data_IF_716522049890
#
_entry.id   IF_716522049890
#
_cell.length_a   1.000
_cell.length_b   1.000
_cell.length_c   1.000
_cell.angle_alpha   90.00
_cell.angle_beta   90.00
_cell.angle_gamma   90.00
#
_symmetry.space_group_name_H-M   'P 1'
#
loop_
_entity.id
_entity.type
_entity.pdbx_description
1 polymer ?
#
# COMPACT_ATOMS: atom_id res chain seq x y z
N UNK A 1 17.18 10.29 -26.81
CA UNK A 1 16.70 11.13 -24.94
C UNK A 1 17.57 10.63 -24.19
N UNK A 2 18.55 11.44 -23.61
CA UNK A 2 19.56 11.12 -22.62
C UNK A 2 18.76 10.33 -21.39
N UNK A 3 18.92 8.84 -21.19
CA UNK A 3 18.32 7.93 -20.69
C UNK A 3 19.15 7.96 -19.03
N UNK A 4 19.95 9.09 -18.86
CA UNK A 4 20.63 8.78 -17.27
C UNK A 4 21.36 10.12 -17.24
N UNK A 5 21.58 10.77 -16.06
CA UNK A 5 22.63 11.91 -15.57
C UNK A 5 23.02 11.75 -14.40
N UNK A 6 23.57 12.61 -13.93
CA UNK A 6 24.70 12.67 -13.26
C UNK A 6 24.98 14.08 -12.55
N UNK A 7 24.01 14.14 -11.57
CA UNK A 7 23.93 15.65 -10.92
C UNK A 7 23.56 17.00 -12.26
N UNK A 8 22.56 16.49 -12.59
CA UNK A 8 21.84 17.39 -13.96
C UNK A 8 22.34 17.07 -14.96
N UNK A 9 24.22 16.15 -15.37
CA UNK A 9 24.49 16.24 -16.44
C UNK A 9 24.46 14.77 -17.35
N UNK A 10 24.25 15.08 -18.63
CA UNK A 10 23.90 13.88 -19.40
C UNK A 10 25.24 12.91 -19.08
N UNK A 11 24.99 11.45 -18.71
CA UNK A 11 26.47 10.20 -18.78
C UNK A 11 25.54 9.21 -19.49
N UNK A 12 26.12 8.57 -19.93
CA UNK A 12 25.84 7.12 -20.73
C UNK A 12 25.38 6.06 -20.09
N UNK A 13 24.38 5.47 -20.09
CA UNK A 13 23.66 4.50 -19.48
C UNK A 13 24.55 3.82 -19.22
N UNK A 14 25.66 2.40 -19.80
CA UNK A 14 26.67 2.27 -19.08
C UNK A 14 27.29 2.64 -18.08
N UNK A 15 27.61 3.76 -18.09
CA UNK A 15 28.38 4.46 -16.78
C UNK A 15 27.85 4.76 -16.35
N UNK A 16 26.43 4.87 -16.34
CA UNK A 16 25.81 5.39 -15.15
C UNK A 16 25.14 4.10 -14.11
N UNK A 17 25.24 2.75 -15.23
CA UNK A 17 25.41 1.33 -13.80
C UNK A 17 26.31 1.02 -13.49
N UNK A 18 27.38 1.01 -13.90
CA UNK A 18 29.38 1.02 -13.35
C UNK A 18 29.29 2.09 -12.09
N UNK A 19 28.68 3.49 -12.16
CA UNK A 19 28.96 4.51 -11.58
C UNK A 19 27.37 3.99 -9.98
N UNK A 20 26.57 3.36 -10.19
CA UNK A 20 25.61 2.87 -9.17
C UNK A 20 26.43 1.51 -8.82
N UNK A 21 26.98 1.05 -9.17
CA UNK A 21 27.26 -0.32 -8.40
C UNK A 21 28.47 0.16 -8.16
N UNK A 22 29.66 0.95 -7.98
CA UNK A 22 30.49 1.79 -7.49
C UNK A 22 29.72 2.01 -5.60
N UNK A 23 29.25 3.30 -6.26
CA UNK A 23 28.34 3.91 -5.38
C UNK A 23 27.66 2.64 -4.32
N UNK A 24 27.37 1.90 -4.45
CA UNK A 24 26.71 0.60 -3.63
C UNK A 24 27.47 -0.24 -2.90
N UNK A 25 28.91 -0.46 -3.65
CA UNK A 25 29.68 -1.73 -3.07
C UNK A 25 30.87 -0.84 -2.36
N UNK A 26 31.11 0.45 -2.51
CA UNK A 26 31.41 1.15 -1.63
C UNK A 26 30.75 1.61 0.03
N UNK A 27 29.66 1.39 0.28
CA UNK A 27 28.69 1.37 1.26
C UNK A 27 28.78 0.25 2.10
N UNK A 28 28.95 0.99 3.53
CA UNK A 28 29.24 -0.01 4.70
C UNK A 28 27.57 -0.21 4.84
N UNK A 29 26.34 0.41 4.42
CA UNK A 29 24.54 0.17 5.15
C UNK A 29 23.98 0.80 3.78
N UNK A 30 23.80 0.40 2.68
CA UNK A 30 23.17 0.50 1.56
C UNK A 30 21.54 0.66 1.64
N UNK A 31 20.86 1.25 1.30
CA UNK A 31 19.42 1.60 1.36
C UNK A 31 18.79 1.42 0.57
N UNK A 32 17.98 0.55 -0.18
CA UNK A 32 17.22 0.47 -1.08
C UNK A 32 15.50 1.31 -0.58
N UNK A 33 14.95 2.27 -1.20
CA UNK A 33 14.07 3.03 -0.56
C UNK A 33 13.09 3.28 -2.26
N UNK A 34 11.82 4.28 -1.45
CA UNK A 34 10.83 4.10 -2.39
C UNK A 34 10.09 2.94 -2.90
N UNK A 35 11.21 2.17 -3.31
CA UNK A 35 10.04 0.70 -4.25
C UNK A 35 9.06 0.41 -4.64
N UNK A 36 8.89 1.84 -5.19
CA UNK A 36 7.41 1.57 -6.16
C UNK A 36 8.03 1.17 -7.77
N UNK A 37 7.74 -0.31 -7.41
CA UNK A 37 8.25 -1.08 -8.87
C UNK A 37 7.18 -1.98 -9.19
N UNK A 38 7.04 -2.74 -9.90
CA UNK A 38 6.13 -4.21 -9.91
C UNK A 38 6.75 -5.63 -9.87
N UNK A 39 6.30 -6.35 -9.89
CA UNK A 39 6.63 -7.72 -8.54
C UNK A 39 8.35 -7.90 -9.19
N UNK A 40 8.87 -7.54 -10.35
CA UNK A 40 10.03 -8.20 -11.18
C UNK A 40 10.82 -6.92 -10.45
N UNK A 41 10.73 -5.95 -10.62
CA UNK A 41 11.52 -4.92 -9.83
C UNK A 41 11.90 -4.96 -8.12
N UNK A 42 10.52 -5.16 -7.46
CA UNK A 42 10.53 -5.66 -6.12
C UNK A 42 11.43 -6.98 -5.81
N UNK A 43 11.46 -7.70 -6.95
CA UNK A 43 12.07 -9.07 -6.48
C UNK A 43 13.72 -8.58 -6.74
N UNK A 44 13.98 -7.63 -7.97
CA UNK A 44 15.18 -7.56 -8.56
C UNK A 44 16.23 -6.39 -6.95
N UNK A 45 15.36 -5.64 -6.67
CA UNK A 45 15.58 -4.96 -5.47
C UNK A 45 15.91 -5.38 -3.92
N UNK A 46 15.27 -6.58 -3.56
CA UNK A 46 15.27 -7.17 -2.40
C UNK A 46 16.64 -7.83 -2.97
N UNK A 47 16.69 -8.86 -3.52
CA UNK A 47 18.00 -9.36 -4.40
C UNK A 47 19.09 -8.38 -3.68
N UNK A 48 19.12 -7.46 -4.60
CA UNK A 48 20.22 -6.20 -4.55
C UNK A 48 20.49 -5.95 -2.94
N UNK A 49 19.01 -5.55 -1.81
CA UNK A 49 19.52 -5.49 -1.07
C UNK A 49 20.35 -6.74 0.13
N UNK A 50 19.65 -7.60 -0.23
CA UNK A 50 20.40 -8.99 0.30
C UNK A 50 22.12 -9.01 0.23
N UNK A 51 22.19 -8.87 -0.96
CA UNK A 51 23.90 -9.88 -1.36
C UNK A 51 24.36 -8.04 -1.09
N UNK A 52 24.17 -6.69 -0.83
CA UNK A 52 24.75 -5.80 -0.34
C UNK A 52 24.74 -6.21 1.29
N UNK A 53 24.00 -6.68 1.66
CA UNK A 53 23.55 -6.63 3.21
C UNK A 53 22.87 -5.76 3.99
N UNK A 54 22.18 -4.78 2.93
CA UNK A 54 21.63 -3.55 3.60
C UNK A 54 20.38 -3.90 3.87
N UNK A 55 19.42 -2.61 3.84
CA UNK A 55 17.78 -2.84 3.96
C UNK A 55 17.14 -2.41 3.29
N UNK A 56 15.51 -2.68 2.96
CA UNK A 56 14.71 -1.79 1.86
C UNK A 56 13.71 -1.45 2.45
N UNK A 57 13.06 -0.73 1.75
CA UNK A 57 11.63 -0.29 2.47
C UNK A 57 10.90 0.63 1.49
N UNK A 58 9.70 0.10 1.08
CA UNK A 58 8.57 0.93 0.13
C UNK A 58 8.06 2.48 1.23
N UNK A 59 8.10 3.26 -0.19
CA UNK A 59 7.77 4.81 0.75
C UNK A 59 6.18 4.93 1.15
N UNK A 60 5.40 3.84 0.81
CA UNK A 60 4.01 3.91 1.28
C UNK A 60 4.29 2.47 2.14
N UNK A 61 5.30 2.22 3.39
CA UNK A 61 5.16 1.06 4.22
C UNK A 61 3.96 1.52 5.45
N UNK A 62 4.29 2.69 5.41
CA UNK A 62 3.36 2.82 7.21
C UNK A 62 1.83 2.82 6.60
N UNK A 63 1.49 3.23 5.73
CA UNK A 63 -0.01 2.97 5.41
C UNK A 63 0.03 0.94 5.51
N UNK A 64 0.98 0.46 4.52
CA UNK A 64 0.73 -0.99 4.56
C UNK A 64 1.21 -1.59 5.93
N UNK A 65 1.88 -1.09 6.71
CA UNK A 65 2.22 -2.34 8.13
C UNK A 65 1.07 -1.65 8.62
N UNK A 66 0.20 -0.60 8.19
CA UNK A 66 -1.40 -0.26 9.36
C UNK A 66 -2.45 -1.79 9.23
N UNK A 67 -2.13 -1.68 8.33
CA UNK A 67 -3.29 -3.30 8.06
C UNK A 67 -3.01 -4.46 8.78
N UNK A 68 -1.22 -4.58 7.95
CA UNK A 68 -0.22 -5.56 8.32
C UNK A 68 -0.41 -6.16 10.02
N UNK A 69 0.20 -4.48 10.38
CA UNK A 69 -0.06 -4.83 12.18
C UNK A 69 -1.10 -5.54 13.19
N UNK A 70 -2.62 -5.46 12.27
CA UNK A 70 -3.55 -6.01 12.64
C UNK A 70 -3.54 -6.68 12.39
N UNK A 71 -3.68 -7.75 11.33
CA UNK A 71 -3.68 -8.96 10.40
C UNK A 71 -2.78 -10.01 11.35
N UNK A 72 -1.32 -9.57 11.72
CA UNK A 72 -0.59 -10.10 12.40
C UNK A 72 -0.86 -10.59 13.94
N UNK A 73 -2.00 -9.18 14.34
CA UNK A 73 -2.14 -9.65 15.93
C UNK A 73 -3.58 -10.33 16.17
N UNK A 74 -4.40 -10.26 15.19
CA UNK A 74 -5.50 -10.41 15.48
C UNK A 74 -6.56 -11.28 14.28
N UNK A 75 -5.66 -11.35 13.00
CA UNK A 75 -6.05 -11.87 11.49
C UNK A 75 -7.35 -10.49 11.15
N UNK A 76 -7.34 -10.48 9.78
CA UNK A 76 -8.05 -9.79 8.83
C UNK A 76 -8.76 -10.67 7.58
N UNK A 77 -10.34 -10.30 8.17
CA UNK A 77 -11.40 -11.04 7.50
C UNK A 77 -11.53 -9.58 5.82
N UNK A 78 -10.84 -10.42 4.88
CA UNK A 78 -10.55 -9.58 3.96
C UNK A 78 -12.08 -10.68 2.83
N UNK A 79 -12.15 -9.77 1.64
CA UNK A 79 -12.88 -10.49 0.44
C UNK A 79 -12.63 -10.05 -0.67
N UNK A 80 -12.77 -10.06 -1.96
CA UNK A 80 -12.81 -9.12 -3.23
C UNK A 80 -13.39 -8.52 -3.38
N UNK A 81 -13.38 -7.35 -4.24
CA UNK A 81 -14.52 -6.21 -5.15
C UNK A 81 -15.80 -6.72 -5.57
N UNK A 82 -15.20 -8.17 -5.98
CA UNK A 82 -16.48 -8.53 -7.13
C UNK A 82 -17.40 -9.33 -6.02
N UNK A 83 -17.24 -10.37 -4.73
CA UNK A 83 -17.91 -10.64 -4.23
C UNK A 83 -18.30 -9.56 -3.89
N UNK A 84 -17.43 -8.45 -2.86
CA UNK A 84 -18.51 -7.13 -2.52
C UNK A 84 -19.58 -6.82 -3.56
N UNK A 85 -19.22 -6.52 -4.62
CA UNK A 85 -20.75 -5.92 -5.82
C UNK A 85 -21.51 -7.21 -5.65
N UNK A 86 -21.51 -8.46 -5.64
CA UNK A 86 -22.40 -9.73 -5.71
C UNK A 86 -23.40 -9.66 -5.01
N UNK A 87 -23.11 -9.88 -3.97
CA UNK A 87 -23.42 -10.37 -2.27
C UNK A 87 -23.75 -9.45 -1.35
N UNK A 88 -23.18 -8.04 -1.31
CA UNK A 88 -23.13 -7.12 -0.24
C UNK A 88 -24.41 -6.10 -0.53
N UNK A 89 -25.05 -6.64 0.43
CA UNK A 89 -26.07 -6.06 1.09
C UNK A 89 -25.91 -5.09 1.91
N UNK A 90 -25.19 -5.34 2.91
CA UNK A 90 -24.57 -4.12 3.64
C UNK A 90 -23.42 -3.48 3.68
N UNK A 91 -23.23 -2.57 2.99
CA UNK A 91 -21.79 -1.94 2.45
C UNK A 91 -22.06 -0.93 3.73
N UNK A 92 -21.03 -0.75 3.91
CA UNK A 92 -20.54 0.29 5.50
C UNK A 92 -18.79 0.91 5.01
N UNK A 93 -19.12 2.10 4.56
CA UNK A 93 -16.97 2.94 4.24
C UNK A 93 -16.51 3.29 5.12
N UNK A 94 -15.31 3.35 5.35
CA UNK A 94 -15.27 3.76 6.89
C UNK A 94 -14.08 4.72 6.23
N UNK A 95 -14.27 6.29 7.19
CA UNK A 95 -13.23 7.31 6.68
C UNK A 95 -13.12 7.83 5.38
N UNK A 96 -12.52 8.69 5.47
CA UNK A 96 -11.87 9.83 4.05
C UNK A 96 -11.48 8.95 3.25
N UNK A 97 -11.67 9.83 2.13
CA UNK A 97 -10.16 10.10 0.82
C UNK A 97 -10.34 8.31 0.48
N UNK A 98 -10.79 7.79 0.41
CA UNK A 98 -11.41 6.35 -0.22
C UNK A 98 -11.76 6.23 -1.43
N UNK A 99 -11.97 6.97 -2.30
CA UNK A 99 -12.29 7.74 -3.70
C UNK A 99 -11.26 8.37 -4.32
N UNK A 100 -10.39 8.70 -3.34
CA UNK A 100 -8.68 9.33 -3.78
C UNK A 100 -7.85 8.14 -3.69
N UNK A 101 -7.95 7.20 -2.59
CA UNK A 101 -7.14 6.01 -2.95
C UNK A 101 -7.40 5.03 -3.97
N UNK A 102 -8.83 4.95 -3.97
CA UNK A 102 -9.21 3.55 -5.72
C UNK A 102 -10.49 4.83 -5.96
N UNK A 103 -9.75 5.45 -6.97
CA UNK A 103 -10.95 6.29 -8.15
C UNK A 103 -11.92 5.41 -8.71
N UNK A 104 -11.35 4.02 -9.46
CA UNK A 104 -12.27 3.04 -9.91
C UNK A 104 -13.43 2.56 -8.74
N UNK A 105 -13.25 2.60 -7.14
CA UNK A 105 -14.18 2.07 -6.11
C UNK A 105 -15.60 2.06 -6.60
N UNK A 106 -16.40 3.35 -6.67
CA UNK A 106 -17.83 3.11 -6.74
C UNK A 106 -18.00 2.50 -7.99
N UNK A 107 -17.94 2.46 -9.39
CA UNK A 107 -17.92 1.55 -10.19
C UNK A 107 -17.95 0.45 -10.14
N UNK A 108 -17.02 -0.34 -9.84
CA UNK A 108 -16.25 -1.71 -9.25
C UNK A 108 -17.05 -1.67 -8.01
N UNK A 109 -17.65 -1.50 -7.27
CA UNK A 109 -18.67 -1.80 -6.15
C UNK A 109 -20.21 -2.01 -6.73
N UNK A 110 -20.21 -0.85 -7.64
CA UNK A 110 -21.80 -0.71 -8.16
C UNK A 110 -22.93 -0.60 -6.76
N UNK A 111 -22.38 0.38 -6.33
CA UNK A 111 -23.02 0.28 -4.74
C UNK A 111 -24.89 0.76 -5.10
N UNK A 112 -25.17 0.93 -5.62
CA UNK A 112 -26.21 1.66 -6.08
C UNK A 112 -27.19 0.45 -7.04
N UNK A 113 -26.87 -0.44 -7.23
CA UNK A 113 -27.04 -1.49 -8.22
C UNK A 113 -27.34 -2.67 -6.92
N UNK A 114 -28.60 -3.22 -6.64
CA UNK A 114 -28.56 -4.63 -5.74
C UNK A 114 -27.98 -5.64 -5.95
N UNK A 115 -27.35 -6.49 -4.71
CA UNK A 115 -26.59 -7.62 -5.42
C UNK A 115 -27.00 -8.48 -6.19
N UNK A 116 -26.81 -9.60 -6.68
CA UNK A 116 -27.08 -10.44 -7.63
C UNK A 116 -27.12 -11.83 -7.23
N UNK A 117 -26.47 -11.97 -6.33
CA UNK A 117 -26.35 -13.42 -5.47
C UNK A 117 -26.18 -13.41 -4.13
N UNK A 118 -26.41 -14.31 -3.48
CA UNK A 118 -26.63 -14.56 -1.74
C UNK A 118 -28.26 -14.44 -1.52
N UNK A 119 -28.66 -14.20 -0.35
CA UNK A 119 -29.66 -14.29 0.22
C UNK A 119 -30.91 -13.05 0.23
N UNK A 120 -30.12 -12.09 -0.11
CA UNK A 120 -30.44 -10.63 -0.55
C UNK A 120 -30.69 -10.11 -2.28
N UNK A 121 -29.77 -10.94 -2.93
CA UNK A 121 -30.16 -10.99 -4.17
C UNK A 121 -30.90 -9.77 -4.55
N UNK A 122 -30.92 -8.94 -5.81
CA UNK A 122 -32.10 -7.93 -6.12
C UNK A 122 -32.87 -7.41 -5.06
N UNK A 123 -32.66 -7.12 -3.68
CA UNK A 123 -33.19 -6.45 -2.82
C UNK A 123 -31.99 -4.68 -2.59
N UNK A 124 -32.46 -4.29 -2.04
CA UNK A 124 -31.74 -2.82 -2.07
C UNK A 124 -30.63 -2.99 -1.39
N UNK A 125 -29.81 -2.41 -1.62
CA UNK A 125 -28.43 -2.27 -0.43
C UNK A 125 -28.84 -0.91 0.88
N UNK A 126 -28.07 -1.47 1.73
CA UNK A 126 -28.08 -0.50 3.11
C UNK A 126 -26.21 0.15 2.75
N UNK A 127 -26.54 0.88 2.11
CA UNK A 127 -24.91 1.77 2.13
C UNK A 127 -24.83 2.79 3.22
N UNK A 128 -23.72 2.58 4.13
CA UNK A 128 -23.40 3.95 5.05
C UNK A 128 -22.13 4.25 5.11
N UNK A 129 -21.99 5.58 4.94
CA UNK A 129 -20.44 6.16 5.02
C UNK A 129 -20.52 6.97 6.02
N UNK A 130 -19.14 6.38 6.86
CA UNK A 130 -18.64 7.19 8.36
C UNK A 130 -17.93 7.71 8.12
N UNK A 131 -17.64 8.93 8.19
CA UNK A 131 -16.66 10.52 8.33
C UNK A 131 -15.99 10.62 6.84
N UNK A 132 -16.67 10.77 5.65
CA UNK A 132 -16.44 10.47 4.71
C UNK A 132 -15.57 12.19 4.65
N UNK A 133 -14.80 12.76 3.64
CA UNK A 133 -14.80 14.26 3.48
C UNK A 133 -16.32 14.64 2.56
N UNK A 134 -16.10 15.93 2.47
CA UNK A 134 -17.28 16.57 2.42
C UNK A 134 -17.87 16.59 0.65
N UNK A 135 -16.73 16.27 0.13
CA UNK A 135 -16.95 16.18 -1.10
C UNK A 135 -17.19 14.97 -1.64
N UNK A 136 -16.74 13.83 -0.88
CA UNK A 136 -17.16 12.55 -1.08
C UNK A 136 -18.37 11.64 -0.57
N UNK A 137 -19.14 12.39 0.22
CA UNK A 137 -20.12 12.13 1.06
C UNK A 137 -21.48 12.28 -0.32
N UNK A 138 -21.46 13.10 -1.50
CA UNK A 138 -22.14 13.46 -2.01
C UNK A 138 -22.23 12.20 -3.48
N UNK A 139 -20.71 11.70 -3.47
CA UNK A 139 -20.46 10.36 -4.45
C UNK A 139 -21.44 9.57 -4.56
N UNK A 140 -22.06 9.47 -3.32
CA UNK A 140 -22.93 8.13 -3.42
C UNK A 140 -24.31 8.46 -2.91
N UNK A 141 -25.54 8.41 -3.85
CA UNK A 141 -27.04 8.76 -3.80
C UNK A 141 -27.49 7.68 -3.23
N UNK A 142 -27.86 8.38 -1.78
CA UNK A 142 -28.76 7.53 -0.94
C UNK A 142 -28.13 6.98 0.20
N UNK A 143 -26.66 6.82 0.14
CA UNK A 143 -25.73 6.50 1.20
C UNK A 143 -26.30 7.18 3.02
N UNK A 144 -26.76 6.92 4.03
CA UNK A 144 -26.42 6.99 5.20
C UNK A 144 -24.80 7.29 5.63
N UNK A 145 -25.18 8.72 5.61
CA UNK A 145 -23.76 9.40 6.14
C UNK A 145 -23.72 9.46 7.13
N UNK A 146 -22.87 9.36 8.61
CA UNK A 146 -22.70 9.23 10.02
C UNK A 146 -21.01 10.33 10.16
N UNK A 147 -21.32 11.31 10.38
CA UNK A 147 -20.38 12.72 10.70
C UNK A 147 -19.10 11.66 11.42
N UNK A 148 -18.18 11.67 11.45
CA UNK A 148 -16.89 11.89 12.41
C UNK A 148 -15.89 11.57 11.56
N UNK A 149 -14.76 12.28 12.25
CA UNK A 149 -13.10 13.29 12.14
C UNK A 149 -12.57 11.76 12.13
N UNK A 150 -11.80 12.10 11.71
CA UNK A 150 -10.23 10.62 11.41
C UNK A 150 -10.18 10.14 13.12
N UNK A 151 -9.72 10.99 13.69
CA UNK A 151 -9.69 11.12 15.56
C UNK A 151 -10.50 10.10 16.04
N UNK A 152 -11.83 10.34 15.68
CA UNK A 152 -13.25 9.91 16.50
C UNK A 152 -13.51 8.14 15.92
N UNK A 153 -12.93 7.88 14.89
CA UNK A 153 -13.64 6.88 14.15
C UNK A 153 -13.15 5.38 15.01
N UNK A 154 -12.27 5.24 15.57
CA UNK A 154 -11.45 4.05 16.96
C UNK A 154 -12.69 4.39 17.87
N UNK A 155 -13.02 5.36 18.12
CA UNK A 155 -14.31 5.46 19.26
C UNK A 155 -15.39 5.23 18.36
N UNK A 156 -16.18 5.64 17.45
CA UNK A 156 -17.30 5.27 17.29
C UNK A 156 -17.18 3.52 16.69
N UNK A 157 -16.37 3.33 16.48
CA UNK A 157 -15.89 1.72 15.95
C UNK A 157 -16.11 0.70 17.23
N UNK A 158 -15.15 1.37 18.10
CA UNK A 158 -15.86 0.64 19.86
C UNK A 158 -17.18 0.62 20.45
N UNK A 159 -17.69 1.85 20.26
CA UNK A 159 -19.30 2.11 20.57
C UNK A 159 -19.71 0.87 20.06
N UNK A 160 -20.17 0.72 18.76
CA UNK A 160 -20.76 0.09 17.76
C UNK A 160 -20.19 -1.67 18.32
N UNK A 161 -19.45 -1.40 18.38
CA UNK A 161 -18.98 -3.15 19.02
C UNK A 161 -19.47 -3.17 20.43
N UNK A 162 -18.78 -2.11 21.25
CA UNK A 162 -19.74 -2.48 22.61
C UNK A 162 -21.34 -2.62 22.75
N UNK A 163 -22.21 -1.64 22.16
CA UNK A 163 -23.70 -1.98 21.85
C UNK A 163 -23.79 -3.07 21.04
N UNK A 164 -23.45 -3.64 19.93
CA UNK A 164 -23.64 -5.27 19.52
C UNK A 164 -23.22 -6.23 20.61
N UNK A 165 -22.00 -6.03 20.96
CA UNK A 165 -21.88 -7.09 22.61
C UNK A 165 -22.76 -6.92 23.54
N UNK A 166 -23.73 -5.93 23.96
CA UNK A 166 -24.56 -5.87 24.67
C UNK A 166 -24.10 -4.92 25.83
N UNK A 167 -22.79 -4.62 25.58
CA UNK A 167 -21.95 -3.63 26.59
C UNK A 167 -22.60 -1.91 26.78
N UNK A 168 -22.64 -1.46 28.10
CA UNK A 168 -23.33 0.00 28.18
C UNK A 168 -22.14 0.76 27.39
N UNK A 169 -22.70 2.02 26.95
CA UNK A 169 -21.56 3.15 26.27
C UNK A 169 -22.27 4.27 26.96
N UNK A 170 -21.26 4.89 27.85
CA UNK A 170 -21.46 6.41 28.47
C UNK A 170 -21.85 7.22 27.36
N UNK A 171 -22.83 7.60 26.55
CA UNK A 171 -23.14 8.53 25.92
C UNK A 171 -24.64 8.70 25.66
N UNK A 172 -25.31 9.72 25.27
CA UNK A 172 -26.68 10.16 25.62
C UNK A 172 -27.32 9.46 24.83
N UNK A 173 -28.68 9.58 25.22
CA UNK A 173 -29.84 8.69 24.85
C UNK A 173 -29.66 8.59 23.55
N UNK A 174 -29.73 9.69 22.69
CA UNK A 174 -30.37 9.91 21.07
C UNK A 174 -28.95 9.27 20.52
N UNK A 175 -27.85 9.51 21.00
CA UNK A 175 -26.57 8.64 20.28
C UNK A 175 -26.82 7.29 20.48
N UNK A 176 -27.15 6.68 21.68
CA UNK A 176 -27.22 5.50 21.63
C UNK A 176 -28.28 4.80 20.72
N UNK A 177 -29.17 5.29 21.06
CA UNK A 177 -30.52 4.33 19.84
C UNK A 177 -30.56 4.28 18.37
N UNK A 178 -29.16 6.20 18.05
CA UNK A 178 -28.97 5.65 16.46
C UNK A 178 -27.92 4.61 16.50
N UNK A 179 -27.06 4.29 17.31
CA UNK A 179 -25.99 3.00 17.32
C UNK A 179 -26.88 1.92 17.52
N UNK A 180 -27.93 1.54 18.01
CA UNK A 180 -28.63 0.49 18.53
C UNK A 180 -29.43 0.09 16.73
N UNK A 181 -29.60 1.41 16.33
CA UNK A 181 -30.64 1.04 15.13
C UNK A 181 -29.40 0.42 13.78
N UNK A 182 -28.20 1.47 14.22
CA UNK A 182 -27.04 0.62 13.12
C UNK A 182 -26.66 -0.72 13.59
N UNK A 183 -26.86 -1.06 14.75
CA UNK A 183 -26.04 -2.50 15.36
C UNK A 183 -27.10 -3.56 14.62
N UNK A 184 -28.14 -2.96 14.52
CA UNK A 184 -29.50 -3.85 14.22
C UNK A 184 -29.50 -4.17 12.84
N UNK A 185 -29.19 -2.92 12.12
CA UNK A 185 -28.91 -2.96 10.59
C UNK A 185 -27.45 -4.26 10.69
N UNK A 186 -26.73 -3.96 10.86
CA UNK A 186 -25.14 -4.61 10.86
C UNK A 186 -25.88 -6.36 11.21
N UNK A 187 -26.85 -6.52 12.44
CA UNK A 187 -26.87 -7.62 12.62
C UNK A 187 -27.48 -8.30 11.73
N UNK A 188 -28.53 -7.73 10.86
CA UNK A 188 -29.68 -8.21 10.52
C UNK A 188 -29.06 -8.43 8.41
N UNK A 189 -27.94 -8.02 8.32
CA UNK A 189 -26.68 -8.22 7.05
C UNK A 189 -27.07 -9.68 6.65
N UNK A 190 -27.12 -10.55 5.58
CA UNK A 190 -26.88 -11.64 5.44
C UNK A 190 -24.93 -11.51 4.44
N UNK A 191 -24.77 -10.54 3.99
CA UNK A 191 -23.52 -10.10 3.47
C UNK A 191 -22.87 -9.13 3.95
N UNK A 192 -22.65 -8.54 4.48
CA UNK A 192 -21.66 -7.43 5.15
C UNK A 192 -20.51 -7.00 4.82
N UNK A 193 -20.35 -6.26 4.24
CA UNK A 193 -18.99 -5.41 3.77
C UNK A 193 -18.62 -4.17 4.67
N UNK A 194 -17.30 -4.14 5.07
CA UNK A 194 -16.72 -2.57 5.32
C UNK A 194 -16.05 -2.67 4.51
N UNK A 195 -15.85 -1.07 4.03
CA UNK A 195 -14.74 -1.12 3.07
C UNK A 195 -14.13 0.46 3.98
N UNK A 196 -12.36 0.01 3.54
CA UNK A 196 -11.57 0.97 4.38
C UNK A 196 -10.45 1.63 3.38
N UNK A 197 -9.49 2.20 3.68
CA UNK A 197 -8.19 2.24 3.05
C UNK A 197 -7.06 2.48 4.18
N UNK A 198 -6.02 1.87 4.50
CA UNK A 198 -4.63 1.69 5.68
C UNK A 198 -3.95 3.29 5.34
N UNK A 199 -4.29 4.18 4.45
CA UNK A 199 -3.76 5.46 4.44
C UNK A 199 -4.81 6.12 5.13
N UNK A 200 -5.71 6.15 5.52
CA UNK A 200 -6.55 7.09 5.78
C UNK A 200 -7.07 6.76 6.75
N UNK A 201 -7.05 5.43 7.56
CA UNK A 201 -7.11 5.05 8.99
C UNK A 201 -6.14 5.00 9.49
N UNK A 202 -6.15 5.63 11.11
CA UNK A 202 -4.81 4.66 11.86
C UNK A 202 -4.90 3.16 12.78
N UNK A 203 -4.20 2.60 12.92
CA UNK A 203 -4.29 1.07 13.03
C UNK A 203 -5.07 1.12 13.83
N UNK A 204 -5.27 1.55 15.05
CA UNK A 204 -6.43 1.05 16.24
C UNK A 204 -7.90 1.54 15.86
N UNK A 205 -8.50 1.90 14.64
CA UNK A 205 -9.60 1.90 13.91
C UNK A 205 -9.73 0.59 13.06
N UNK A 206 -8.75 0.37 12.53
CA UNK A 206 -8.74 -1.35 11.62
C UNK A 206 -8.86 -2.12 12.52
N UNK A 207 -8.16 -1.85 13.72
CA UNK A 207 -7.83 -3.19 14.81
C UNK A 207 -9.53 -3.44 15.16
N UNK A 208 -10.27 -2.15 15.88
CA UNK A 208 -11.67 -2.05 16.62
C UNK A 208 -12.90 -3.07 15.16
N UNK A 209 -12.45 -2.19 13.98
CA UNK A 209 -13.48 -2.70 13.16
C UNK A 209 -13.36 -4.01 12.90
N UNK A 210 -11.98 -4.95 12.56
CA UNK A 210 -11.83 -6.20 12.50
C UNK A 210 -12.22 -6.86 13.70
N UNK A 211 -11.80 -6.56 14.86
CA UNK A 211 -12.55 -6.94 16.46
C UNK A 211 -14.64 -6.92 16.06
N UNK A 212 -15.08 -5.86 15.80
CA UNK A 212 -16.17 -5.97 15.71
C UNK A 212 -16.76 -6.22 14.29
N UNK A 213 -15.78 -7.38 13.22
CA UNK A 213 -15.89 -8.18 12.39
C UNK A 213 -16.38 -9.68 12.51
N UNK A 214 -15.30 -9.91 13.56
CA UNK A 214 -15.55 -11.02 14.71
C UNK A 214 -16.41 -11.50 15.07
N UNK A 215 -16.75 -10.31 15.83
CA UNK A 215 -18.10 -10.29 16.87
C UNK A 215 -19.05 -10.45 15.50
N UNK A 216 -19.47 -9.34 14.90
CA UNK A 216 -20.59 -9.90 13.59
C UNK A 216 -20.24 -11.37 13.22
N UNK A 217 -19.41 -12.16 12.65
CA UNK A 217 -19.63 -12.99 12.05
C UNK A 217 -19.46 -14.33 13.15
N UNK A 218 -20.30 -14.20 14.16
CA UNK A 218 -20.73 -15.27 15.53
C UNK A 218 -22.35 -15.53 15.23
N UNK A 219 -23.17 -14.56 14.59
CA UNK A 219 -24.41 -14.79 14.08
C UNK A 219 -24.69 -14.35 12.54
N UNK A 220 -24.35 -13.85 11.74
CA UNK A 220 -24.20 -13.18 10.84
C UNK A 220 -22.48 -13.19 9.52
N UNK A 221 -22.68 -13.28 8.63
CA UNK A 221 -21.16 -12.76 7.89
C UNK A 221 -20.84 -11.52 7.18
N UNK A 222 -20.14 -11.27 7.73
CA UNK A 222 -19.40 -9.70 7.55
C UNK A 222 -17.98 -10.17 7.08
N UNK A 223 -17.39 -9.07 6.07
CA UNK A 223 -15.89 -9.28 6.08
C UNK A 223 -15.57 -7.55 5.05
N UNK A 224 -14.58 -7.75 4.95
CA UNK A 224 -13.81 -6.40 4.19
C UNK A 224 -13.26 -6.45 2.65
N UNK A 225 -13.22 -5.11 2.07
CA UNK A 225 -12.47 -4.89 0.98
C UNK A 225 -11.87 -3.47 1.34
N UNK A 226 -10.16 -4.25 2.02
CA UNK A 226 -9.47 -3.25 2.07
C UNK A 226 -8.90 -2.68 0.88
N UNK A 227 -8.30 -1.34 1.22
CA UNK A 227 -7.59 -0.83 0.00
C UNK A 227 -6.36 -0.76 -0.20
N UNK A 228 -5.37 -0.92 -0.65
CA UNK A 228 -3.70 -1.32 -0.58
C UNK A 228 -3.15 0.31 -0.78
N UNK A 229 -1.87 0.02 -0.32
CA UNK A 229 -1.47 1.05 -0.47
C UNK A 229 -0.65 1.71 -1.92
N UNK A 230 -0.42 2.85 -1.96
CA UNK A 230 -0.19 3.42 -3.25
C UNK A 230 1.09 2.63 -4.18
N UNK A 231 1.55 3.30 -5.32
CA UNK A 231 2.61 2.63 -6.22
C UNK A 231 3.41 1.34 -5.90
N UNK A 232 1.95 0.29 -6.10
CA UNK A 232 2.63 -1.02 -6.13
C UNK A 232 2.90 -1.59 -4.71
N UNK A 233 2.79 -0.88 -3.71
CA UNK A 233 3.44 -0.91 -2.20
C UNK A 233 2.48 -2.93 -1.96
N UNK A 234 1.65 -2.87 -2.13
CA UNK A 234 0.92 -4.11 -2.28
C UNK A 234 1.68 -5.26 -2.57
N UNK A 235 2.02 -5.18 -3.75
CA UNK A 235 2.70 -6.27 -5.04
C UNK A 235 4.29 -6.43 -4.52
N UNK A 236 5.16 -5.31 -3.59
CA UNK A 236 6.28 -5.43 -3.28
C UNK A 236 6.12 -6.02 -1.80
N UNK A 237 4.82 -5.84 -1.23
CA UNK A 237 4.84 -6.63 0.44
C UNK A 237 4.80 -7.73 0.56
N UNK A 238 3.85 -8.20 -0.53
CA UNK A 238 3.36 -9.51 -1.90
C UNK A 238 4.84 -10.15 -1.45
N UNK A 239 5.29 -9.84 -2.32
CA UNK A 239 6.69 -10.09 -2.83
C UNK A 239 8.20 -10.51 -2.12
N UNK A 240 8.57 -9.23 -0.96
CA UNK A 240 8.84 -9.45 0.12
C UNK A 240 8.54 -10.75 1.35
N UNK A 241 7.57 -10.53 1.38
CA UNK A 241 6.55 -11.90 2.31
C UNK A 241 7.51 -13.29 1.59
N UNK A 242 7.50 -13.73 0.05
CA UNK A 242 7.49 -15.27 0.30
C UNK A 242 9.09 -14.85 -0.30
N UNK A 243 9.78 -14.30 -0.57
CA UNK A 243 10.99 -13.77 -0.75
C UNK A 243 12.26 -14.28 0.77
N UNK A 244 11.50 -13.63 2.02
CA UNK A 244 12.36 -12.96 3.20
C UNK A 244 11.49 -13.52 4.15
N UNK A 245 10.38 -14.24 4.14
CA UNK A 245 9.25 -14.04 5.68
C UNK A 245 8.25 -13.10 5.64
N UNK A 246 8.69 -11.75 5.39
CA UNK A 246 8.56 -10.24 6.45
C UNK A 246 8.32 -9.21 4.92
N UNK A 247 7.40 -8.17 5.56
CA UNK A 247 7.76 -7.05 4.45
C UNK A 247 8.64 -6.10 4.79
N UNK A 248 8.08 -4.81 3.64
CA UNK A 248 8.88 -3.74 3.86
C UNK A 248 9.49 -3.78 5.20
N UNK A 249 10.90 -2.88 4.98
CA UNK A 249 11.88 -2.66 6.76
C UNK A 249 12.30 -3.73 6.86
N UNK A 250 12.82 -4.34 6.13
CA UNK A 250 13.98 -5.29 6.16
C UNK A 250 15.04 -5.40 5.99
N UNK A 251 15.98 -5.35 6.81
CA UNK A 251 17.53 -5.27 6.45
C UNK A 251 18.30 -6.89 6.57
N UNK A 252 19.63 -6.97 6.15
CA UNK A 252 20.26 -8.03 5.78
C UNK A 252 21.62 -7.97 6.69
N UNK A 253 21.81 -6.92 7.33
CA UNK A 253 23.05 -7.03 8.19
C UNK A 253 23.75 -7.99 8.39
N UNK A 254 22.88 -8.92 9.02
CA UNK A 254 23.94 -10.41 9.65
C UNK A 254 23.55 -11.22 8.40
N UNK A 255 23.20 -11.58 7.58
CA UNK A 255 23.30 -12.28 6.76
C UNK A 255 22.31 -13.28 6.33
N UNK A 256 21.42 -12.56 6.90
CA UNK A 256 19.81 -12.98 6.99
C UNK A 256 18.62 -12.09 7.30
N UNK A 257 17.53 -12.44 7.33
CA UNK A 257 16.65 -10.96 6.97
C UNK A 257 15.90 -10.70 8.30
N UNK A 258 16.47 -9.58 8.61
CA UNK A 258 15.34 -8.96 10.15
C UNK A 258 14.78 -7.98 9.98
N UNK A 259 13.21 -8.04 10.26
CA UNK A 259 12.10 -7.13 10.12
C UNK A 259 12.32 -5.99 11.75
N UNK A 260 12.29 -4.96 11.53
CA UNK A 260 12.07 -3.95 12.35
C UNK A 260 11.16 -3.09 11.59
N UNK A 261 10.37 -2.53 11.65
CA UNK A 261 9.35 -1.76 11.37
C UNK A 261 9.50 -0.42 11.92
N UNK A 262 10.36 -0.11 12.77
CA UNK A 262 11.02 0.93 13.11
C UNK A 262 12.89 1.67 12.90
N UNK A 263 13.60 0.62 12.95
CA UNK A 263 15.00 0.69 12.77
C UNK A 263 14.96 0.89 11.12
N UNK A 264 14.33 -0.07 10.19
CA UNK A 264 14.69 0.03 9.07
C UNK A 264 13.41 1.11 8.00
N UNK A 265 12.99 2.36 9.35
CA UNK A 265 12.35 2.81 8.15
C UNK A 265 13.29 4.27 7.51
N UNK A 266 13.35 4.09 6.19
CA UNK A 266 14.18 4.57 5.21
C UNK A 266 14.40 6.14 5.58
N UNK A 267 13.46 7.02 6.10
CA UNK A 267 13.60 8.48 5.98
C UNK A 267 14.20 8.79 7.64
N UNK A 268 14.22 7.75 8.88
CA UNK A 268 15.00 7.63 9.61
C UNK A 268 16.42 7.18 9.62
N UNK A 269 16.93 6.63 8.43
CA UNK A 269 17.91 5.66 8.35
C UNK A 269 18.89 6.62 7.51
N UNK A 270 18.12 7.44 6.47
CA UNK A 270 18.99 8.26 5.69
C UNK A 270 19.31 9.24 6.89
N UNK A 271 18.29 9.96 7.63
CA UNK A 271 18.12 11.43 8.41
C UNK A 271 19.12 11.34 9.53
N UNK A 272 19.39 9.92 9.98
CA UNK A 272 20.23 9.46 11.07
C UNK A 272 21.73 9.45 10.67
N UNK A 273 21.61 8.85 9.50
CA UNK A 273 22.78 8.96 8.53
C UNK A 273 23.35 7.53 8.99
N UNK A 274 22.56 6.78 9.38
CA UNK A 274 22.63 5.10 9.73
C UNK A 274 23.21 4.44 7.86
N UNK A 275 22.17 5.18 7.49
CA UNK A 275 22.78 4.91 5.50
C UNK A 275 23.33 5.66 5.13
N UNK A 276 24.63 5.02 4.25
CA UNK A 276 25.28 6.01 3.96
C UNK A 276 25.69 5.54 2.33
N UNK A 277 24.62 5.03 1.70
CA UNK A 277 24.11 5.15 0.05
C UNK A 277 22.93 4.64 0.12
N UNK A 278 22.24 5.68 -0.73
CA UNK A 278 20.58 5.09 -1.36
C UNK A 278 20.20 4.77 -2.67
N UNK A 279 19.52 4.08 -2.88
CA UNK A 279 18.66 3.55 -4.03
C UNK A 279 17.39 4.26 -3.76
N UNK A 280 17.03 5.09 -4.58
CA UNK A 280 15.33 5.69 -4.79
C UNK A 280 14.59 5.07 -5.55
N UNK A 281 13.59 3.91 -5.65
CA UNK A 281 12.77 3.77 -6.72
C UNK A 281 11.44 3.98 -6.96
N UNK A 282 11.20 5.01 -7.88
CA UNK A 282 9.56 4.67 -7.85
C UNK A 282 9.10 5.39 -9.28
N UNK A 283 9.01 4.00 -9.87
CA UNK A 283 9.18 3.64 -11.27
C UNK A 283 7.33 4.12 -11.75
N UNK A 284 6.80 4.56 -10.98
CA UNK A 284 5.08 4.94 -11.04
C UNK A 284 4.77 6.42 -11.38
N UNK A 285 5.19 7.17 -10.57
CA UNK A 285 4.87 8.60 -10.41
C UNK A 285 6.06 9.36 -10.36
N UNK A 286 7.35 9.17 -10.16
CA UNK A 286 8.43 9.98 -10.01
C UNK A 286 8.64 10.61 -8.84
N UNK A 287 7.63 10.50 -7.67
CA UNK A 287 7.97 11.12 -6.63
C UNK A 287 9.14 11.02 -5.99
N UNK A 288 9.55 11.86 -5.24
CA UNK A 288 11.13 12.90 -4.51
C UNK A 288 10.35 11.73 -3.41
N UNK A 289 12.22 11.39 -2.44
CA UNK A 289 12.14 11.05 -1.13
C UNK A 289 12.45 12.35 -0.27
N UNK A 290 11.33 12.16 1.00
CA UNK A 290 11.17 13.00 1.65
C UNK A 290 11.82 13.38 2.57
N UNK A 291 13.20 12.80 2.16
CA UNK A 291 14.40 13.31 3.56
C UNK A 291 14.21 14.92 4.17
N UNK A 292 15.01 14.67 4.97
CA UNK A 292 15.79 15.80 5.39
C UNK A 292 17.18 16.07 4.70
N UNK A 293 17.71 15.13 4.99
CA UNK A 293 19.04 15.28 4.74
C UNK A 293 19.39 14.59 2.95
N UNK A 294 20.35 15.68 2.87
CA UNK A 294 20.41 15.88 1.27
C UNK A 294 21.98 16.00 0.18
N UNK A 295 22.63 15.00 1.59
CA UNK A 295 24.24 14.42 1.37
C UNK A 295 24.37 13.20 0.93
N UNK A 296 23.61 12.78 1.00
CA UNK A 296 23.67 10.96 1.05
C UNK A 296 24.06 10.78 -0.74
N UNK A 297 24.88 9.83 -0.85
CA UNK A 297 25.17 9.17 -2.10
C UNK A 297 23.79 8.71 -2.75
N UNK A 298 22.96 8.95 -4.12
CA UNK A 298 21.82 8.83 -4.33
C UNK A 298 21.82 8.79 -5.81
N UNK A 299 21.46 7.22 -5.99
CA UNK A 299 20.98 6.65 -7.13
C UNK A 299 19.33 6.56 -7.33
N UNK A 300 18.81 7.38 -8.57
CA UNK A 300 17.40 7.66 -8.57
C UNK A 300 17.10 6.52 -9.63
N UNK A 301 15.81 5.76 -9.46
CA UNK A 301 15.03 5.01 -10.85
C UNK A 301 13.77 5.34 -10.94
N UNK A 302 13.40 6.29 -11.86
CA UNK A 302 12.06 6.75 -11.85
C UNK A 302 12.17 7.23 -13.56
N UNK A 303 10.68 7.16 -14.05
CA UNK A 303 10.18 7.60 -14.95
C UNK A 303 10.99 9.29 -15.94
N UNK A 304 11.28 9.35 -16.60
CA UNK A 304 11.74 10.85 -17.13
C UNK A 304 11.40 12.07 -16.51
N UNK A 305 10.04 12.15 -16.18
CA UNK A 305 9.14 13.32 -15.72
C UNK A 305 9.95 13.64 -14.11
N UNK A 306 10.49 12.35 -13.80
CA UNK A 306 10.97 12.85 -12.39
C UNK A 306 12.65 14.15 -12.34
N UNK A 307 12.46 13.81 -13.25
CA UNK A 307 14.13 14.50 -13.56
C UNK A 307 14.86 14.99 -12.38
N UNK A 308 15.09 14.33 -11.53
CA UNK A 308 15.98 14.97 -10.65
C UNK A 308 17.13 15.59 -10.61
N UNK A 309 17.87 16.88 -10.27
CA UNK A 309 18.71 17.51 -10.31
C UNK A 309 19.70 17.19 -9.32
N UNK A 310 19.94 16.00 -8.62
CA UNK A 310 20.98 15.70 -7.85
C UNK A 310 21.01 14.12 -7.67
N UNK A 311 22.64 13.89 -7.96
CA UNK A 311 22.52 12.07 -7.61
C UNK A 311 22.62 11.74 -8.82
N UNK A 312 22.87 10.53 -9.45
CA UNK A 312 22.55 10.00 -10.26
C UNK A 312 21.42 9.28 -10.50
N UNK A 313 20.70 9.63 -12.00
CA UNK A 313 19.38 8.96 -12.39
C UNK A 313 19.35 8.26 -13.63
N UNK A 314 18.85 7.30 -13.29
CA UNK A 314 18.21 6.44 -14.14
C UNK A 314 17.38 6.34 -14.59
N UNK A 315 16.42 6.43 -15.93
CA UNK A 315 15.17 6.56 -16.87
C UNK A 315 15.01 4.92 -16.48
N UNK A 316 13.94 4.41 -15.57
CA UNK A 316 13.05 3.57 -15.97
C UNK A 316 11.60 3.61 -16.89
N UNK A 317 11.38 2.31 -17.34
CA UNK A 317 9.89 2.55 -17.84
C UNK A 317 8.89 2.25 -16.76
N UNK A 318 7.69 2.71 -16.75
CA UNK A 318 6.59 2.74 -15.97
C UNK A 318 5.93 1.58 -16.26
N UNK A 319 5.79 1.07 -15.05
CA UNK A 319 4.89 -0.59 -15.03
C UNK A 319 3.50 -0.27 -15.64
N UNK A 320 3.25 -1.45 -16.44
CA UNK A 320 1.90 -1.41 -17.48
C UNK A 320 1.70 -0.23 -18.20
N UNK A 321 2.21 0.52 -18.40
CA UNK A 321 2.59 2.17 -19.31
C UNK A 321 3.38 1.87 -20.43
N UNK A 322 4.65 1.81 -19.94
CA UNK A 322 5.71 1.87 -21.05
C UNK A 322 6.68 -0.23 -21.44
N UNK A 323 5.95 -0.52 -20.51
CA UNK A 323 6.57 -2.32 -20.53
C UNK A 323 5.41 -3.03 -19.58
N UNK A 324 5.52 -4.36 -20.32
CA UNK A 324 4.14 -5.46 -19.37
C UNK A 324 4.93 -5.30 -18.02
N UNK A 325 3.90 -5.64 -17.24
CA UNK A 325 4.03 -6.12 -15.77
C UNK A 325 3.68 -7.00 -14.62
N UNK A 326 3.55 -7.34 -13.79
CA UNK A 326 2.89 -7.92 -12.77
C UNK A 326 2.40 -7.08 -12.18
N UNK A 327 1.47 -6.83 -11.60
CA UNK A 327 1.25 -5.58 -10.57
C UNK A 327 -0.07 -6.47 -9.78
N UNK A 328 -0.23 -6.14 -7.97
CA UNK A 328 -1.27 -6.78 -7.07
C UNK A 328 -2.32 -5.45 -7.62
N UNK A 329 -3.40 -6.43 -8.16
CA UNK A 329 -4.55 -5.33 -8.91
C UNK A 329 -5.50 -5.72 -7.24
N UNK A 330 -5.80 -4.07 -7.05
CA UNK A 330 -7.10 -3.60 -6.18
C UNK A 330 -8.35 -4.55 -6.74
N UNK A 331 -9.23 -4.51 -8.18
CA UNK A 331 -10.17 -4.73 -8.45
C UNK A 331 -10.13 -6.52 -8.64
N UNK A 332 -9.21 -7.26 -8.90
CA UNK A 332 -9.73 -8.74 -8.68
C UNK A 332 -9.05 -9.18 -6.80
N UNK A 333 -7.77 -8.67 -6.23
CA UNK A 333 -7.70 -8.61 -4.97
C UNK A 333 -6.32 -9.59 -5.57
N UNK A 334 -5.60 -10.16 -6.43
CA UNK A 334 -4.45 -10.69 -7.14
C UNK A 334 -3.89 -10.04 -8.10
N UNK A 335 -2.92 -10.88 -8.00
CA UNK A 335 -1.35 -10.61 -9.27
C UNK A 335 -2.17 -10.65 -10.82
N UNK A 336 -2.07 -9.39 -11.21
CA UNK A 336 -2.22 -9.47 -12.73
C UNK A 336 -1.30 -9.02 -13.90
N UNK A 337 -0.97 -9.86 -14.82
CA UNK A 337 -0.54 -9.19 -15.88
C UNK A 337 -1.45 -7.78 -16.50
N UNK A 338 -0.33 -6.85 -16.20
CA UNK A 338 -1.03 -5.62 -17.11
C UNK A 338 0.23 -5.42 -18.30
N UNK A 339 -0.61 -5.23 -19.36
CA UNK A 339 0.22 -4.66 -20.54
C UNK A 339 0.85 -3.28 -20.86
N UNK A 340 1.43 -2.98 -21.24
CA UNK A 340 1.80 -2.09 -21.68
C UNK A 340 1.33 -1.44 -22.60
N UNK A 341 0.73 0.06 -21.92
CA UNK A 341 -0.45 0.92 -23.32
C UNK A 341 0.30 1.95 -23.61
N UNK A 342 1.93 2.06 -23.73
CA UNK A 342 2.71 2.55 -24.43
C UNK A 342 3.62 2.54 -24.67
N UNK A 343 4.46 1.13 -24.83
CA UNK A 343 5.58 0.69 -25.03
C UNK A 343 6.90 1.74 -25.36
N UNK A 344 7.74 1.57 -24.59
CA UNK A 344 9.26 2.25 -24.79
C UNK A 344 10.66 1.33 -24.89
N UNK A 345 11.62 1.79 -25.12
CA UNK A 345 13.00 1.19 -25.11
C UNK A 345 13.42 1.55 -23.35
N UNK A 346 13.02 2.26 -22.87
CA UNK A 346 13.28 2.48 -21.40
C UNK A 346 13.01 1.09 -20.63
N UNK A 347 14.45 0.89 -19.69
CA UNK A 347 14.59 -0.20 -19.14
C UNK A 347 13.71 -0.30 -17.66
N UNK A 348 13.06 -1.55 -17.27
CA UNK A 348 12.15 -2.06 -16.33
C UNK A 348 13.05 -1.74 -14.64
N UNK A 349 12.54 -1.27 -13.97
CA UNK A 349 13.31 -1.41 -12.60
C UNK A 349 14.38 -2.59 -12.44
N UNK A 350 13.80 -3.83 -12.55
CA UNK A 350 14.56 -5.25 -13.12
C UNK A 350 15.43 -5.09 -13.79
N UNK A 351 15.61 -4.66 -15.15
CA UNK A 351 16.64 -4.58 -16.06
C UNK A 351 17.72 -3.53 -15.25
N UNK A 352 17.28 -2.44 -14.68
CA UNK A 352 18.31 -1.63 -14.47
C UNK A 352 19.12 -2.14 -13.15
N UNK A 353 18.41 -3.00 -12.44
CA UNK A 353 18.96 -3.32 -11.43
C UNK A 353 20.06 -4.20 -11.61
N UNK A 354 19.57 -5.10 -12.68
CA UNK A 354 20.57 -6.23 -12.90
C UNK A 354 21.44 -6.00 -13.90
N UNK A 355 21.56 -4.62 -14.14
CA UNK A 355 22.56 -4.51 -14.90
C UNK A 355 23.61 -3.69 -13.37
N UNK A 356 23.31 -3.08 -12.93
CA UNK A 356 24.26 -2.39 -11.96
C UNK A 356 24.65 -3.59 -10.92
N UNK A 357 23.75 -4.85 -10.64
CA UNK A 357 24.12 -5.66 -9.75
C UNK A 357 25.54 -6.51 -10.97
N UNK A 358 25.70 -6.48 -11.71
CA UNK A 358 26.65 -7.30 -12.96
C UNK A 358 27.91 -6.49 -12.41
N UNK A 359 27.79 -5.40 -12.31
CA UNK A 359 28.76 -4.54 -12.06
C UNK A 359 29.33 -4.60 -10.36
N UNK A 360 28.44 -4.76 -9.52
CA UNK A 360 28.93 -5.24 -7.96
C UNK A 360 29.67 -6.39 -8.30
N UNK A 361 29.22 -7.94 -8.99
CA UNK A 361 29.76 -8.82 -9.02
C UNK A 361 30.99 -9.35 -9.24
N UNK A 362 31.61 -8.44 -10.47
CA UNK A 362 32.61 -8.44 -11.07
C UNK A 362 33.99 -8.46 -10.02
N UNK A 363 33.89 -7.69 -9.11
CA UNK A 363 35.09 -7.19 -8.00
C UNK A 363 34.93 -8.02 -6.88
N UNK A 364 34.39 -9.11 -6.40
CA UNK A 364 34.00 -9.40 -5.15
C UNK A 364 33.94 -10.86 -4.92
N UNK A 365 33.91 -11.78 -5.30
CA UNK A 365 34.91 -13.15 -5.52
C UNK A 365 35.96 -13.70 -6.12
N UNK A 366 37.03 -12.76 -5.70
CA UNK A 366 38.66 -13.66 -5.92
C UNK A 366 38.98 -13.07 -4.23
#
# INVERSE_FOLDING_TARGET
METATLDGKAIALGDAYRHAGKILKEAAFPLIAGLGADVAGARAAILLAERLKGAFDHLASRETLADLDVKRSFGMFTTTANEARLRGDCVVMIGPGLTRAWPGMLERLALAEPPRRGAQAQQPRKVIWVGPDGDEAKAVPGAKVIPASEQELSGVLAAWRARFGGRPVALGAEKIALIDGLVETLRNARFGVFVWSASTLDPLAIEMLQALVIELNATTRFTGVHIGGRSGASGVTQAAGWMTGFPPRTGFGRGYPEHDPWRFEASRLVDSGEADAAMWISAFDGEKPAWSRADIPLITLAPAQAAPSRGLFIEVGQPGVTHDSVLMSQETGGMTLRKASAPTDAPSVAQAIGAILAEVSEGAWR
#
